data_IF_508759129080
#
_entry.id   IF_508759129080
#
_cell.length_a   1.000
_cell.length_b   1.000
_cell.length_c   1.000
_cell.angle_alpha   90.00
_cell.angle_beta   90.00
_cell.angle_gamma   90.00
#
_symmetry.space_group_name_H-M   'P 1'
#
loop_
_entity.id
_entity.type
_entity.pdbx_description
1 polymer ?
#
# COMPACT_ATOMS: atom_id res chain seq x y z
N UNK A 1 -8.40 -8.73 -14.10
CA UNK A 1 -7.86 -9.41 -15.60
C UNK A 1 -6.31 -10.12 -14.97
N UNK A 2 -6.35 -10.98 -15.40
CA UNK A 2 -4.69 -11.91 -15.09
C UNK A 2 -3.52 -11.04 -14.44
N UNK A 3 -3.43 -9.56 -15.63
CA UNK A 3 -1.84 -8.89 -15.37
C UNK A 3 -2.11 -8.04 -13.97
N UNK A 4 -3.63 -8.02 -13.20
CA UNK A 4 -3.95 -6.91 -12.27
C UNK A 4 -3.56 -7.98 -11.15
N UNK A 5 -3.82 -9.32 -10.76
CA UNK A 5 -3.03 -10.22 -10.31
C UNK A 5 -1.86 -10.70 -10.05
N UNK A 6 -1.42 -10.44 -11.28
CA UNK A 6 0.62 -10.56 -10.96
C UNK A 6 1.21 -9.66 -10.72
N UNK A 7 0.43 -7.97 -10.80
CA UNK A 7 0.99 -6.95 -10.38
C UNK A 7 0.43 -6.66 -8.13
N UNK A 8 -0.53 -7.03 -8.04
CA UNK A 8 -0.71 -7.45 -6.73
C UNK A 8 0.19 -8.41 -6.06
N UNK A 9 0.46 -9.56 -6.81
CA UNK A 9 1.21 -10.40 -6.04
C UNK A 9 2.71 -9.82 -6.01
N UNK A 10 3.18 -9.22 -6.92
CA UNK A 10 4.35 -8.63 -7.44
C UNK A 10 4.61 -7.39 -5.85
N UNK A 11 3.58 -6.62 -5.65
CA UNK A 11 3.54 -5.67 -4.46
C UNK A 11 3.71 -6.52 -2.96
N UNK A 12 3.28 -7.79 -3.36
CA UNK A 12 3.05 -8.66 -1.73
C UNK A 12 3.93 -9.21 -1.86
N UNK A 13 5.30 -9.87 -2.61
CA UNK A 13 6.20 -10.06 -2.24
C UNK A 13 7.55 -9.05 -1.93
N UNK A 14 7.26 -8.12 -2.74
CA UNK A 14 8.91 -7.17 -3.10
C UNK A 14 8.76 -5.83 -2.06
N UNK A 15 7.33 -4.85 -1.67
CA UNK A 15 6.79 -4.14 -1.22
C UNK A 15 6.35 -4.14 0.39
N UNK A 16 5.78 -5.19 0.65
CA UNK A 16 5.30 -5.74 1.79
C UNK A 16 6.24 -6.25 2.33
N UNK A 17 7.24 -7.60 1.46
CA UNK A 17 8.44 -7.85 1.73
C UNK A 17 7.97 -9.04 2.25
N UNK A 18 6.97 -10.19 1.59
CA UNK A 18 6.63 -11.46 1.97
C UNK A 18 7.36 -12.91 1.22
N UNK A 19 8.92 -11.92 0.87
CA UNK A 19 10.20 -13.07 0.59
C UNK A 19 10.78 -13.07 1.83
N UNK A 20 10.79 -12.88 2.88
CA UNK A 20 11.57 -12.64 4.06
C UNK A 20 11.08 -12.76 5.05
N UNK A 21 11.61 -13.91 6.08
CA UNK A 21 9.92 -14.36 6.78
C UNK A 21 11.24 -13.69 8.35
N UNK A 22 10.93 -13.81 9.50
CA UNK A 22 11.32 -13.45 10.66
C UNK A 22 11.05 -14.65 11.50
N UNK A 23 10.43 -15.03 11.31
CA UNK A 23 9.97 -16.24 12.12
C UNK A 23 10.40 -18.16 12.06
N UNK A 24 10.95 -18.25 12.61
CA UNK A 24 11.52 -19.91 12.24
C UNK A 24 10.54 -21.19 12.74
N UNK A 25 9.64 -20.94 13.49
CA UNK A 25 8.45 -21.75 13.82
C UNK A 25 7.57 -21.48 12.67
N UNK A 26 6.94 -22.78 12.27
CA UNK A 26 6.10 -23.11 11.33
C UNK A 26 4.87 -22.48 11.54
N UNK A 27 4.11 -21.78 12.54
CA UNK A 27 2.92 -21.32 12.89
C UNK A 27 3.27 -20.02 13.02
N UNK A 28 4.23 -19.43 13.33
CA UNK A 28 4.83 -17.59 13.44
C UNK A 28 4.70 -17.19 11.70
N UNK A 29 5.46 -18.23 10.99
CA UNK A 29 5.50 -18.12 10.12
C UNK A 29 4.04 -17.72 9.24
N UNK A 30 3.25 -18.91 9.58
CA UNK A 30 1.89 -18.53 9.22
C UNK A 30 0.82 -17.39 9.39
N UNK A 31 1.43 -16.66 10.77
CA UNK A 31 1.05 -15.67 10.99
C UNK A 31 1.24 -14.65 10.37
N UNK A 32 3.04 -14.38 10.16
CA UNK A 32 3.15 -13.53 9.37
C UNK A 32 2.91 -13.05 7.96
N UNK A 33 2.48 -14.39 7.17
CA UNK A 33 1.64 -14.46 5.85
C UNK A 33 0.87 -13.75 5.98
N UNK A 34 -0.39 -14.26 6.65
CA UNK A 34 -1.60 -13.48 7.18
C UNK A 34 -1.29 -11.62 7.63
N UNK A 35 -0.97 -11.47 8.56
CA UNK A 35 -0.14 -10.36 8.53
C UNK A 35 0.22 -9.74 7.54
N UNK A 36 1.22 -9.78 6.61
CA UNK A 36 1.41 -9.34 5.15
C UNK A 36 0.03 -9.01 4.12
N UNK A 37 -0.53 -10.72 4.27
CA UNK A 37 -1.60 -10.27 3.38
C UNK A 37 -2.80 -9.28 3.72
N UNK A 38 -3.17 -8.99 5.07
CA UNK A 38 -3.65 -7.97 5.87
C UNK A 38 -3.43 -6.57 5.33
N UNK A 39 -2.02 -6.24 5.72
CA UNK A 39 -1.62 -5.08 5.30
C UNK A 39 -1.57 -4.96 4.08
N UNK A 40 -1.57 -5.62 3.41
CA UNK A 40 -1.82 -5.35 1.61
C UNK A 40 -2.82 -4.70 1.47
N UNK A 41 -3.66 -5.22 1.36
CA UNK A 41 -5.20 -5.47 1.61
C UNK A 41 -5.66 -4.44 2.21
N UNK A 42 -5.34 -4.00 3.15
CA UNK A 42 -5.36 -2.40 3.93
C UNK A 42 -4.96 -1.30 3.19
N UNK A 43 -3.66 -1.34 2.43
CA UNK A 43 -3.31 -0.49 1.82
C UNK A 43 -3.73 -0.33 0.97
N UNK A 44 -4.32 -1.62 -0.02
CA UNK A 44 -5.15 -1.21 -1.30
C UNK A 44 -6.19 -0.55 -1.11
N UNK A 45 -7.22 -0.66 -0.27
CA UNK A 45 -8.08 -0.29 0.41
C UNK A 45 -8.53 1.47 0.56
N UNK A 46 -7.30 1.68 1.14
CA UNK A 46 -6.93 2.97 1.19
C UNK A 46 -6.65 3.66 0.32
N UNK A 47 -5.54 3.40 -0.56
CA UNK A 47 -5.06 4.37 -2.01
C UNK A 47 -6.46 4.24 -3.10
N UNK A 48 -7.02 3.22 -3.18
CA UNK A 48 -8.92 3.32 -4.30
C UNK A 48 -9.48 4.53 -3.47
N UNK A 49 -9.55 4.49 -2.05
CA UNK A 49 -10.09 5.09 -1.65
C UNK A 49 -9.86 7.58 -1.59
N UNK A 50 -8.63 7.43 -1.41
CA UNK A 50 -7.88 8.55 -1.75
C UNK A 50 -7.60 8.65 -3.68
N UNK A 51 -7.62 8.07 -4.52
CA UNK A 51 -7.91 8.02 -5.99
C UNK A 51 -9.23 8.48 -6.14
N UNK A 52 -10.24 7.99 -5.34
CA UNK A 52 -11.60 8.04 -5.99
C UNK A 52 -12.02 9.27 -5.28
N UNK A 53 -11.86 9.90 -4.13
CA UNK A 53 -11.27 11.15 -3.49
C UNK A 53 -10.67 12.38 -4.87
N UNK A 54 -9.89 11.55 -5.37
CA UNK A 54 -9.32 12.88 -6.45
C UNK A 54 -9.59 12.81 -7.92
N UNK A 55 -10.44 11.69 -8.31
CA UNK A 55 -10.72 11.85 -9.97
C UNK A 55 -11.56 12.85 -10.62
N UNK A 56 -12.27 13.82 -9.11
CA UNK A 56 -12.76 14.90 -9.25
C UNK A 56 -11.70 15.84 -9.73
N UNK A 57 -10.26 15.92 -9.83
CA UNK A 57 -9.29 16.48 -10.68
C UNK A 57 -8.87 16.47 -12.12
N UNK A 58 -8.42 17.72 -12.47
CA UNK A 58 -8.00 18.10 -13.94
C UNK A 58 -6.89 16.47 -14.52
N UNK A 59 -6.13 15.59 -13.47
CA UNK A 59 -5.40 14.80 -14.38
C UNK A 59 -5.65 13.63 -13.16
N UNK A 60 -5.11 12.51 -13.99
CA UNK A 60 -4.81 10.96 -13.06
C UNK A 60 -3.55 11.58 -12.59
N UNK A 61 -3.95 10.38 -10.95
CA UNK A 61 -2.78 10.41 -10.39
C UNK A 61 -2.33 9.60 -9.96
N UNK A 62 -1.01 8.90 -10.01
CA UNK A 62 -0.62 7.36 -9.23
C UNK A 62 -0.24 7.44 -7.85
N UNK A 63 -0.78 7.00 -6.76
CA UNK A 63 -0.18 6.52 -5.88
C UNK A 63 1.35 6.11 -5.76
N UNK A 64 1.95 6.84 -5.14
CA UNK A 64 3.12 5.76 -4.61
C UNK A 64 3.17 4.41 -3.65
N UNK A 65 2.98 3.61 -4.01
CA UNK A 65 1.97 2.49 -3.22
C UNK A 65 3.26 1.63 -1.97
N UNK A 66 4.63 1.86 -2.12
CA UNK A 66 5.54 1.51 -1.10
C UNK A 66 5.39 2.31 -0.07
N UNK A 67 5.15 4.05 -0.10
CA UNK A 67 4.58 4.73 1.07
C UNK A 67 3.37 4.98 1.41
N UNK A 68 2.57 4.39 0.78
CA UNK A 68 0.96 4.06 1.40
C UNK A 68 1.32 2.86 2.22
N UNK A 69 2.10 1.42 2.20
CA UNK A 69 2.47 0.61 2.61
C UNK A 69 3.03 1.34 4.33
N UNK A 70 4.22 1.92 4.11
CA UNK A 70 4.94 2.11 4.90
C UNK A 70 4.07 3.30 5.88
N UNK A 71 3.29 4.34 5.61
CA UNK A 71 1.92 4.57 6.22
C UNK A 71 0.90 3.56 7.09
N UNK A 72 0.47 2.65 6.76
CA UNK A 72 -0.31 1.80 7.00
C UNK A 72 0.33 0.88 7.96
N UNK A 73 2.02 0.38 7.72
CA UNK A 73 2.55 -0.22 9.03
C UNK A 73 2.45 0.33 9.94
N UNK A 74 3.11 2.11 9.87
CA UNK A 74 2.92 2.57 10.85
C UNK A 74 1.91 3.16 12.25
N UNK A 75 1.01 3.13 11.50
CA UNK A 75 -0.15 3.57 11.24
C UNK A 75 -0.82 2.03 12.84
N UNK A 76 -0.48 1.22 11.77
CA UNK A 76 -1.20 -0.48 12.72
C UNK A 76 0.00 -0.91 13.92
N UNK A 77 1.00 -0.33 14.20
CA UNK A 77 1.69 0.31 14.99
C UNK A 77 2.11 1.08 16.16
N UNK A 78 1.17 2.59 16.10
CA UNK A 78 1.37 3.49 16.66
C UNK A 78 -0.12 2.93 17.57
N UNK A 79 0.49 2.88 18.91
CA UNK A 79 -0.18 2.54 20.28
C UNK A 79 -0.37 4.30 20.98
N UNK A 80 -1.61 4.22 21.20
CA UNK A 80 -2.19 5.55 22.12
C UNK A 80 -1.75 6.61 22.41
N UNK A 81 0.09 6.78 21.97
CA UNK A 81 0.38 7.94 22.56
C UNK A 81 0.26 9.63 21.83
N UNK A 82 -0.06 9.25 20.28
CA UNK A 82 0.02 10.22 19.46
C UNK A 82 -1.59 10.17 18.78
N UNK A 83 -1.72 11.51 18.00
CA UNK A 83 -2.84 11.19 17.54
C UNK A 83 -3.15 10.99 16.00
N UNK A 84 -4.01 9.87 15.72
CA UNK A 84 -3.55 9.20 14.64
C UNK A 84 -2.82 9.74 13.42
N UNK A 85 -1.88 9.76 12.78
CA UNK A 85 -1.81 10.27 11.61
C UNK A 85 -2.92 10.46 10.37
N UNK A 86 -2.91 11.10 10.11
CA UNK A 86 -3.37 11.53 8.92
C UNK A 86 -3.29 10.73 7.40
N UNK A 87 -3.44 9.62 7.28
CA UNK A 87 -3.29 8.27 6.64
C UNK A 87 -3.67 9.25 5.06
N UNK A 88 -4.55 9.67 5.03
CA UNK A 88 -5.05 10.14 3.89
C UNK A 88 -4.71 11.39 3.53
N UNK A 89 -4.04 12.29 4.59
CA UNK A 89 -3.32 13.16 4.32
C UNK A 89 -1.49 13.05 3.82
N UNK A 90 -1.24 12.24 4.31
CA UNK A 90 0.19 11.60 4.05
C UNK A 90 0.37 10.79 2.53
N UNK A 91 -0.42 10.31 2.60
CA UNK A 91 -0.86 9.69 1.10
C UNK A 91 -0.90 10.49 -0.13
N UNK A 92 -1.74 11.25 0.19
CA UNK A 92 -2.09 12.53 -0.56
C UNK A 92 -1.17 13.37 -1.27
N UNK A 93 -0.32 13.83 -0.35
CA UNK A 93 1.06 14.33 -0.15
C UNK A 93 2.42 13.58 -1.11
N UNK A 94 2.16 12.53 -1.23
CA UNK A 94 3.68 11.37 -2.03
C UNK A 94 2.68 11.32 -3.40
N UNK A 95 1.67 11.67 -4.20
CA UNK A 95 0.97 11.33 -5.33
C UNK A 95 1.63 12.40 -6.48
N UNK A 96 2.17 11.81 -7.01
CA UNK A 96 2.79 11.93 -8.47
C UNK A 96 1.95 11.77 -9.90
N UNK A 97 1.61 13.27 -10.82
CA UNK A 97 0.89 13.11 -11.84
C UNK A 97 1.48 12.15 -12.96
N UNK A 98 0.01 11.21 -13.43
CA UNK A 98 0.46 10.49 -14.63
C UNK A 98 1.37 11.00 -15.77
N UNK A 99 2.15 10.98 -16.22
CA UNK A 99 3.22 11.69 -17.51
C UNK A 99 2.11 10.84 -18.57
N UNK A 100 1.61 11.37 -19.64
CA UNK A 100 0.78 10.65 -20.99
C UNK A 100 1.97 10.12 -21.64
N UNK A 101 2.11 9.01 -22.07
CA UNK A 101 2.86 8.24 -23.03
C UNK A 101 2.89 8.85 -24.11
N UNK A 102 3.84 9.58 -24.79
CA UNK A 102 3.79 9.93 -25.95
C UNK A 102 4.55 8.99 -26.78
N UNK A 103 3.11 8.77 -27.99
CA UNK A 103 3.75 7.94 -28.74
C UNK A 103 4.44 8.64 -29.80
N UNK A 104 5.68 8.01 -29.69
CA UNK A 104 6.44 8.29 -30.69
C UNK A 104 6.50 7.44 -32.22
#
# INVERSE_FOLDING_TARGET
MRWDIETSFRALKYTVGLTNFHAKRQESIIQEIFARMILHNFAEMITSHVIISQMDKRHQYQVNFTVAVHVCRHFLRSRDEEPPPDIKALIRKNILPIQPIRPG
#
